data_IF_889775133111
#
_entry.id   IF_889775133111
#
_cell.length_a   1.000
_cell.length_b   1.000
_cell.length_c   1.000
_cell.angle_alpha   90.00
_cell.angle_beta   90.00
_cell.angle_gamma   90.00
#
_symmetry.space_group_name_H-M   'P 1'
#
loop_
_entity.id
_entity.type
_entity.pdbx_description
1 polymer ?
#
# COMPACT_ATOMS: atom_id res chain seq x y z
N UNK A 1 -19.71 2.09 -12.18
CA UNK A 1 -18.24 1.89 -12.37
C UNK A 1 -17.74 0.41 -12.30
N UNK A 2 -18.16 -0.05 -10.93
CA UNK A 2 -17.16 -1.97 -10.64
C UNK A 2 -18.08 -2.64 -12.23
N UNK A 3 -19.57 -2.32 -12.04
CA UNK A 3 -19.60 -3.45 -13.26
C UNK A 3 -18.81 -3.46 -14.61
N UNK A 4 -18.59 -2.02 -15.12
CA UNK A 4 -18.10 -1.42 -16.37
C UNK A 4 -16.56 -2.10 -16.71
N UNK A 5 -15.85 -1.95 -15.29
CA UNK A 5 -15.00 -2.79 -15.08
C UNK A 5 -14.22 -4.09 -15.07
N UNK A 6 -15.73 -4.61 -14.61
CA UNK A 6 -15.36 -6.41 -15.01
C UNK A 6 -16.02 -6.62 -16.10
N UNK A 7 -16.70 -5.58 -16.83
CA UNK A 7 -16.79 -6.24 -18.22
C UNK A 7 -15.74 -6.07 -19.01
N UNK A 8 -14.83 -5.09 -18.88
CA UNK A 8 -13.53 -4.56 -19.05
C UNK A 8 -12.73 -6.02 -19.00
N UNK A 9 -12.67 -6.47 -17.92
CA UNK A 9 -11.97 -7.41 -17.38
C UNK A 9 -11.70 -9.24 -17.73
N UNK A 10 -13.19 -9.20 -18.73
CA UNK A 10 -13.41 -10.42 -19.37
C UNK A 10 -12.47 -10.66 -20.64
N UNK A 11 -11.40 -9.47 -21.10
CA UNK A 11 -10.51 -9.37 -21.94
C UNK A 11 -9.05 -10.03 -21.12
N UNK A 12 -8.97 -9.17 -20.53
CA UNK A 12 -7.86 -9.68 -19.49
C UNK A 12 -7.70 -9.90 -17.96
N UNK A 13 -6.20 -10.01 -17.63
CA UNK A 13 -5.92 -10.97 -16.44
C UNK A 13 -5.47 -9.95 -15.24
N UNK A 14 -5.51 -8.79 -15.63
CA UNK A 14 -4.63 -7.67 -14.50
C UNK A 14 -6.21 -7.36 -13.76
N UNK A 15 -6.66 -8.38 -12.59
CA UNK A 15 -8.15 -7.98 -12.27
C UNK A 15 -7.44 -6.25 -11.00
N UNK A 16 -6.75 -6.61 -9.96
CA UNK A 16 -5.64 -6.04 -9.77
C UNK A 16 -5.50 -4.28 -9.94
N UNK A 17 -5.32 -4.21 -10.85
CA UNK A 17 -5.34 -3.04 -11.69
C UNK A 17 -6.55 -2.48 -11.98
N UNK A 18 -7.66 -2.88 -12.34
CA UNK A 18 -9.23 -2.87 -12.68
C UNK A 18 -9.62 -2.10 -11.50
N UNK A 19 -9.73 -2.92 -10.42
CA UNK A 19 -9.99 -2.24 -9.06
C UNK A 19 -9.05 -1.22 -8.66
N UNK A 20 -7.65 -1.02 -8.93
CA UNK A 20 -6.88 0.01 -8.52
C UNK A 20 -7.47 1.55 -8.91
N UNK A 21 -8.07 0.88 -10.28
CA UNK A 21 -8.28 2.46 -11.11
C UNK A 21 -10.20 2.86 -10.67
N UNK A 22 -10.85 1.98 -9.80
CA UNK A 22 -11.87 2.37 -9.08
C UNK A 22 -11.75 2.75 -7.93
N UNK A 23 -11.11 2.40 -7.12
CA UNK A 23 -10.42 2.90 -5.79
C UNK A 23 -9.71 4.12 -5.57
N UNK A 24 -8.77 3.68 -6.15
CA UNK A 24 -7.50 5.28 -5.72
C UNK A 24 -8.36 6.53 -6.31
N UNK A 25 -8.74 6.58 -7.13
CA UNK A 25 -9.62 7.97 -7.46
C UNK A 25 -10.97 8.61 -6.22
N UNK A 26 -11.66 7.66 -5.85
CA UNK A 26 -12.08 8.19 -4.62
C UNK A 26 -11.43 7.81 -3.15
N UNK A 27 -10.71 7.59 -3.03
CA UNK A 27 -9.60 7.58 -2.03
C UNK A 27 -9.05 9.05 -2.01
N UNK A 28 -8.64 9.56 -3.51
CA UNK A 28 -7.85 10.96 -3.70
C UNK A 28 -8.83 12.10 -2.93
N UNK A 29 -9.87 12.03 -3.64
CA UNK A 29 -11.49 13.14 -3.11
C UNK A 29 -11.43 13.25 -1.50
N UNK A 30 -11.30 11.69 -0.79
CA UNK A 30 -11.69 11.85 0.40
C UNK A 30 -12.74 10.81 0.76
N UNK A 31 -13.24 9.98 -0.31
CA UNK A 31 -15.06 9.50 0.07
C UNK A 31 -14.34 8.19 0.16
N UNK A 32 -13.68 7.79 1.33
CA UNK A 32 -13.96 6.79 1.90
C UNK A 32 -15.06 5.69 1.67
N UNK A 33 -16.63 6.20 1.51
CA UNK A 33 -17.69 5.26 1.77
C UNK A 33 -17.71 4.77 0.42
N UNK A 34 -17.40 5.74 -0.67
CA UNK A 34 -17.61 5.18 -2.04
C UNK A 34 -16.55 4.09 -2.57
N UNK A 35 -15.21 4.46 -1.76
CA UNK A 35 -14.17 3.55 -2.19
C UNK A 35 -14.69 2.23 -1.44
N UNK A 36 -15.25 1.97 -0.21
CA UNK A 36 -16.14 0.65 0.37
C UNK A 36 -16.86 0.20 -0.40
N UNK A 37 -17.57 0.65 -0.38
CA UNK A 37 -18.97 0.43 -1.63
C UNK A 37 -18.27 0.22 -3.04
N UNK A 38 -17.69 0.28 -3.52
CA UNK A 38 -17.04 -0.06 -4.86
C UNK A 38 -16.43 -1.46 -4.53
N UNK A 39 -14.93 -1.14 -3.98
CA UNK A 39 -14.53 -2.73 -3.42
C UNK A 39 -15.33 -3.92 -2.89
N UNK A 40 -15.95 -3.35 -1.96
CA UNK A 40 -17.18 -4.57 -1.71
C UNK A 40 -18.28 -5.26 -3.13
N UNK A 41 -18.94 -4.16 -3.80
CA UNK A 41 -19.74 -5.03 -4.80
C UNK A 41 -18.93 -5.49 -6.10
N UNK A 42 -17.36 -4.58 -6.39
CA UNK A 42 -16.96 -5.65 -7.24
C UNK A 42 -15.94 -7.12 -6.81
N UNK A 43 -15.22 -7.12 -5.35
CA UNK A 43 -15.38 -8.31 -4.87
C UNK A 43 -16.61 -9.49 -5.07
N UNK A 44 -17.96 -8.99 -4.54
CA UNK A 44 -19.35 -9.63 -4.34
C UNK A 44 -19.09 -10.25 -5.91
N UNK A 45 -18.82 -9.05 -7.45
CA UNK A 45 -19.46 -9.61 -8.44
C UNK A 45 -17.98 -10.79 -9.23
N UNK A 46 -17.04 -10.21 -8.50
CA UNK A 46 -15.68 -10.91 -9.06
C UNK A 46 -15.84 -12.31 -8.14
N UNK A 47 -16.10 -12.79 -7.57
CA UNK A 47 -16.85 -14.00 -6.71
C UNK A 47 -17.79 -14.86 -7.42
N UNK A 48 -18.76 -14.41 -7.74
CA UNK A 48 -19.34 -14.68 -8.70
C UNK A 48 -19.01 -15.63 -10.11
N UNK A 49 -18.61 -14.14 -10.71
CA UNK A 49 -17.58 -14.58 -11.83
C UNK A 49 -16.44 -15.53 -11.86
N UNK A 50 -15.81 -15.43 -10.94
CA UNK A 50 -14.54 -16.46 -10.83
C UNK A 50 -14.26 -16.68 -9.42
N UNK A 51 -14.78 -18.00 -8.71
CA UNK A 51 -14.78 -18.20 -7.63
C UNK A 51 -13.35 -18.76 -7.11
N UNK A 52 -12.03 -19.27 -7.92
CA UNK A 52 -10.86 -19.67 -7.66
C UNK A 52 -10.10 -18.23 -7.16
N UNK A 53 -10.55 -17.08 -7.50
CA UNK A 53 -9.62 -15.42 -7.08
C UNK A 53 -9.94 -15.60 -5.16
N UNK A 54 -10.54 -16.71 -4.57
CA UNK A 54 -10.30 -16.52 -3.15
C UNK A 54 -9.44 -17.06 -2.75
N UNK A 55 -8.20 -17.37 -1.89
CA UNK A 55 -7.56 -17.83 -1.46
C UNK A 55 -7.97 -18.37 -0.25
N UNK A 56 -9.13 -17.81 0.58
CA UNK A 56 -9.63 -18.23 2.03
C UNK A 56 -11.02 -17.75 1.98
N UNK A 57 -12.49 -18.49 2.11
CA UNK A 57 -13.13 -18.65 1.76
C UNK A 57 -13.87 -17.68 3.01
N UNK A 58 -13.49 -17.73 4.14
CA UNK A 58 -13.91 -17.41 5.16
C UNK A 58 -13.35 -15.53 5.55
N UNK A 59 -14.43 -14.66 5.55
CA UNK A 59 -13.69 -13.14 5.59
C UNK A 59 -13.01 -13.04 6.71
N UNK A 60 -11.93 -12.42 6.62
CA UNK A 60 -11.12 -12.12 8.06
C UNK A 60 -11.96 -10.39 8.73
N UNK A 61 -11.93 -11.12 9.77
CA UNK A 61 -12.91 -9.43 10.33
C UNK A 61 -11.85 -8.80 11.12
N UNK A 62 -11.73 -7.64 11.07
CA UNK A 62 -10.75 -6.44 10.99
C UNK A 62 -11.23 -5.29 12.42
N UNK A 63 -10.59 -5.93 13.25
CA UNK A 63 -11.20 -5.38 14.41
C UNK A 63 -12.42 -5.37 14.82
N UNK A 64 -12.99 -4.89 15.72
CA UNK A 64 -14.29 -4.64 16.40
C UNK A 64 -15.63 -4.55 15.72
N UNK A 65 -14.93 -3.78 14.71
CA UNK A 65 -15.94 -3.12 13.97
C UNK A 65 -16.43 -4.35 12.62
N UNK A 66 -17.50 -4.06 12.13
CA UNK A 66 -18.27 -5.51 10.99
C UNK A 66 -17.50 -5.75 10.24
N UNK A 67 -16.39 -5.06 9.99
CA UNK A 67 -15.05 -4.37 8.70
C UNK A 67 -14.53 -6.18 7.94
N UNK A 68 -15.23 -6.65 7.06
CA UNK A 68 -14.70 -7.73 6.70
C UNK A 68 -13.82 -7.30 5.58
N UNK A 69 -12.84 -8.15 5.22
CA UNK A 69 -11.89 -8.44 4.42
C UNK A 69 -11.72 -9.85 3.70
N UNK A 70 -11.79 -10.13 2.75
CA UNK A 70 -11.27 -10.86 1.80
C UNK A 70 -9.89 -11.07 0.88
N UNK A 71 -9.79 -12.68 1.74
CA UNK A 71 -8.04 -12.16 1.21
C UNK A 71 -8.21 -13.46 -0.52
N UNK A 72 -7.79 -12.78 -1.12
CA UNK A 72 -7.72 -12.74 -2.78
C UNK A 72 -6.22 -13.49 -2.99
N UNK A 73 -6.40 -14.42 -4.08
CA UNK A 73 -4.95 -14.44 -4.66
C UNK A 73 -3.74 -13.37 -5.70
N UNK A 74 -4.42 -12.48 -5.88
CA UNK A 74 -3.98 -11.07 -5.96
C UNK A 74 -3.81 -10.36 -4.56
N UNK A 75 -2.68 -9.96 -4.52
CA UNK A 75 -1.63 -9.26 -3.46
C UNK A 75 -2.76 -7.90 -3.82
N UNK A 76 -2.57 -6.99 -5.25
CA UNK A 76 -3.08 -5.91 -5.00
C UNK A 76 -4.76 -5.65 -4.52
N UNK A 77 -5.66 -6.63 -4.70
CA UNK A 77 -6.82 -6.90 -4.50
C UNK A 77 -6.69 -6.84 -2.70
N UNK A 78 -5.63 -7.44 -1.83
CA UNK A 78 -5.57 -7.52 -0.26
C UNK A 78 -5.20 -5.86 -0.01
N UNK A 79 -4.37 -5.93 -1.05
CA UNK A 79 -3.51 -4.28 -0.44
C UNK A 79 -5.24 -3.18 -0.68
N UNK A 80 -5.81 -3.10 -1.65
CA UNK A 80 -6.77 -2.04 -1.69
C UNK A 80 -7.69 -2.18 -0.74
N UNK A 81 -7.69 -3.43 0.11
CA UNK A 81 -8.98 -3.45 0.79
C UNK A 81 -8.21 -2.90 2.49
N UNK A 82 -7.30 -3.76 2.36
CA UNK A 82 -6.21 -2.85 3.40
C UNK A 82 -6.11 -1.57 3.55
N UNK A 83 -6.18 -0.87 2.96
CA UNK A 83 -5.40 0.62 2.44
C UNK A 83 -6.96 1.15 2.67
N UNK A 84 -8.10 0.96 1.93
CA UNK A 84 -9.38 1.43 2.51
C UNK A 84 -9.49 1.78 4.22
N UNK A 85 -9.38 0.59 4.45
CA UNK A 85 -9.47 0.27 6.21
C UNK A 85 -7.99 1.01 6.99
N UNK A 86 -6.97 1.20 6.40
CA UNK A 86 -6.08 2.13 7.17
C UNK A 86 -6.56 3.50 6.79
N UNK A 87 -7.03 4.02 6.10
CA UNK A 87 -7.25 5.07 5.58
C UNK A 87 -8.96 5.56 6.19
N UNK A 88 -9.42 5.01 6.19
CA UNK A 88 -11.01 5.01 7.58
C UNK A 88 -10.70 5.48 8.77
N UNK A 89 -9.37 4.85 9.13
CA UNK A 89 -9.04 4.43 11.02
C UNK A 89 -7.90 5.97 10.77
N UNK A 90 -7.77 6.32 9.58
CA UNK A 90 -6.77 7.98 9.34
C UNK A 90 -7.68 8.91 10.44
N UNK A 91 -6.98 9.34 11.36
CA UNK A 91 -7.33 10.68 12.10
C UNK A 91 -5.80 12.06 12.04
N UNK A 92 -5.72 12.01 10.86
CA UNK A 92 -4.70 12.96 10.06
C UNK A 92 -3.13 12.56 11.13
N UNK A 93 -2.70 13.28 11.22
CA UNK A 93 -0.84 12.99 12.20
C UNK A 93 -1.49 12.41 13.70
N UNK A 94 -2.77 12.78 14.03
CA UNK A 94 -2.54 12.55 15.84
C UNK A 94 -2.71 10.94 16.04
N UNK A 95 -2.40 9.68 14.81
CA UNK A 95 -2.52 8.30 14.99
C UNK A 95 -1.46 7.83 14.40
N UNK A 96 -0.10 7.72 15.00
CA UNK A 96 1.17 7.43 14.71
C UNK A 96 1.39 6.01 14.39
N UNK A 97 0.62 5.15 15.40
CA UNK A 97 0.34 3.96 15.17
C UNK A 97 0.11 3.45 13.18
N UNK A 98 -1.10 3.81 13.27
CA UNK A 98 -1.75 4.01 11.49
C UNK A 98 -1.19 4.13 10.91
N UNK A 99 -0.09 5.39 10.95
CA UNK A 99 0.97 6.22 9.75
C UNK A 99 1.93 4.64 9.82
N UNK A 100 2.26 4.33 10.98
CA UNK A 100 3.35 3.37 11.11
C UNK A 100 2.97 1.74 10.11
N UNK A 101 1.30 1.75 10.24
CA UNK A 101 0.94 0.27 9.46
C UNK A 101 0.92 1.01 7.93
N UNK A 102 0.41 2.22 7.74
CA UNK A 102 0.20 2.58 6.39
C UNK A 102 1.73 2.35 5.70
N UNK A 103 2.88 2.88 6.52
CA UNK A 103 4.18 2.92 6.09
C UNK A 103 4.70 1.53 5.66
N UNK A 104 4.36 0.26 6.18
CA UNK A 104 4.52 -0.89 6.74
C UNK A 104 3.84 -1.82 6.05
N UNK A 105 2.96 -1.49 5.31
CA UNK A 105 1.88 -1.47 4.23
C UNK A 105 2.59 -1.75 3.03
N UNK A 106 2.53 0.21 2.36
CA UNK A 106 3.20 0.54 1.55
C UNK A 106 4.65 -0.13 1.22
N UNK A 107 5.56 0.03 2.32
CA UNK A 107 6.64 -0.89 2.01
C UNK A 107 6.76 -2.35 1.87
N UNK A 108 5.77 -3.29 2.47
CA UNK A 108 5.62 -4.85 2.03
C UNK A 108 5.04 -4.77 0.37
N UNK A 109 4.39 -3.78 0.43
CA UNK A 109 3.90 -3.94 -1.15
C UNK A 109 4.90 -3.56 -2.51
N UNK A 110 5.71 -2.33 -1.83
CA UNK A 110 6.87 -2.41 -2.68
C UNK A 110 8.19 -3.12 -3.10
N UNK A 111 8.22 -3.98 -1.44
CA UNK A 111 8.93 -5.00 -1.49
C UNK A 111 8.73 -6.81 -2.27
N UNK A 112 7.43 -6.36 -2.01
CA UNK A 112 6.69 -8.29 -2.18
C UNK A 112 6.64 -7.87 -3.97
N UNK A 113 6.16 -6.44 -4.53
CA UNK A 113 6.02 -6.16 -5.43
C UNK A 113 7.23 -6.57 -6.43
N UNK A 114 6.80 -7.81 -7.22
CA UNK A 114 8.24 -7.91 -7.86
C UNK A 114 8.43 -6.89 -8.72
N UNK A 115 9.05 -5.93 -9.32
CA UNK A 115 8.90 -4.90 -9.86
C UNK A 115 9.95 -5.23 -11.17
N UNK A 116 10.75 -6.23 -10.54
CA UNK A 116 11.97 -6.04 -11.77
C UNK A 116 11.40 -7.60 -13.09
N UNK A 117 10.06 -8.36 -12.77
CA UNK A 117 9.63 -9.98 -13.34
C UNK A 117 8.56 -9.90 -13.71
N UNK A 118 8.03 -8.88 -13.22
CA UNK A 118 6.09 -8.41 -13.63
C UNK A 118 6.33 -7.87 -15.41
N UNK A 119 5.69 -8.42 -16.22
CA UNK A 119 5.03 -7.57 -17.31
C UNK A 119 5.27 -6.43 -17.55
N UNK A 120 5.91 -5.43 -18.41
CA UNK A 120 5.64 -3.69 -18.30
C UNK A 120 4.28 -2.83 -18.24
N UNK A 121 3.53 -3.72 -18.19
CA UNK A 121 2.45 -3.03 -18.40
C UNK A 121 1.71 -3.08 -16.59
N UNK A 122 1.86 -4.47 -16.19
CA UNK A 122 2.02 -4.52 -14.59
C UNK A 122 2.82 -3.59 -13.99
N UNK A 123 4.31 -3.32 -14.42
CA UNK A 123 5.31 -2.21 -13.65
C UNK A 123 4.57 -0.94 -13.69
N UNK A 124 4.06 -0.49 -15.09
CA UNK A 124 3.93 0.90 -15.39
C UNK A 124 2.38 0.90 -14.07
N UNK A 125 1.74 0.14 -14.50
CA UNK A 125 0.86 0.24 -13.13
C UNK A 125 1.06 -0.04 -11.69
N UNK A 126 1.54 -0.87 -11.49
CA UNK A 126 2.35 -0.55 -9.71
C UNK A 126 3.05 0.90 -9.85
N UNK A 127 3.71 1.13 -10.45
CA UNK A 127 4.23 2.71 -10.03
C UNK A 127 3.05 4.08 -10.17
N UNK A 128 2.42 3.90 -11.07
CA UNK A 128 0.90 4.50 -11.05
C UNK A 128 0.23 3.84 -9.49
N UNK A 129 0.38 2.70 -9.18
CA UNK A 129 -0.56 2.57 -7.75
C UNK A 129 0.22 3.53 -6.75
N UNK A 130 1.70 3.49 -6.67
CA UNK A 130 2.98 3.89 -5.94
C UNK A 130 2.99 5.42 -6.08
N UNK A 131 2.84 6.12 -6.99
CA UNK A 131 2.71 7.26 -6.80
C UNK A 131 1.27 8.23 -6.13
N UNK A 132 0.27 7.21 -6.05
CA UNK A 132 -1.09 8.17 -5.94
C UNK A 132 -1.17 7.60 -4.18
N UNK A 133 0.01 6.26 -3.54
CA UNK A 133 -0.16 5.94 -2.66
C UNK A 133 0.72 7.04 -1.75
N UNK A 134 1.69 7.88 -2.54
CA UNK A 134 2.33 8.56 -1.98
C UNK A 134 1.19 9.71 -1.74
N UNK A 135 0.50 10.55 -2.27
CA UNK A 135 -0.25 11.81 -2.46
C UNK A 135 -1.38 11.17 -1.06
N UNK A 136 -2.48 9.83 -0.65
CA UNK A 136 -3.27 9.52 0.02
C UNK A 136 -2.42 9.46 1.24
N UNK A 137 -1.30 9.09 0.99
CA UNK A 137 -0.31 9.06 2.50
C UNK A 137 -0.08 10.71 3.54
N UNK A 138 0.18 11.69 2.25
CA UNK A 138 0.03 13.11 2.42
C UNK A 138 -1.42 13.67 2.62
N UNK A 139 -2.72 13.28 1.83
CA UNK A 139 -3.84 13.74 2.73
C UNK A 139 -3.89 13.23 3.56
N UNK A 140 -4.17 12.10 4.30
CA UNK A 140 -4.81 11.62 5.29
C UNK A 140 -4.01 11.26 6.51
N UNK A 141 -3.00 11.22 6.27
CA UNK A 141 -1.98 10.70 7.35
C UNK A 141 -0.77 11.88 7.68
N UNK A 142 -0.90 13.00 6.69
CA UNK A 142 0.04 14.26 6.63
C UNK A 142 1.56 14.18 6.77
N UNK A 143 1.90 13.25 5.67
CA UNK A 143 3.17 12.43 5.92
C UNK A 143 3.91 13.07 5.30
N UNK A 144 5.64 13.86 5.56
CA UNK A 144 6.08 14.65 4.26
C UNK A 144 6.45 13.64 2.92
N UNK A 145 6.92 14.45 1.59
CA UNK A 145 7.15 13.75 0.70
C UNK A 145 8.30 12.80 1.16
N UNK A 146 8.56 11.86 0.62
CA UNK A 146 10.09 11.00 0.17
C UNK A 146 11.57 11.98 0.53
N UNK A 147 11.81 12.29 1.34
CA UNK A 147 13.17 12.46 1.23
C UNK A 147 14.15 11.95 0.53
N UNK A 148 14.37 11.86 -0.67
CA UNK A 148 15.07 10.43 -1.20
C UNK A 148 14.65 10.30 -2.54
N UNK A 149 13.36 10.91 -3.19
CA UNK A 149 13.40 11.24 -4.69
C UNK A 149 13.47 12.27 -5.80
N UNK A 150 13.82 13.17 -5.31
CA UNK A 150 14.32 14.52 -5.47
C UNK A 150 15.68 14.54 -4.88
N UNK A 151 16.74 13.76 -4.73
CA UNK A 151 17.80 14.00 -4.60
C UNK A 151 18.55 13.87 -6.05
N UNK A 152 19.04 15.04 -6.75
CA UNK A 152 19.31 15.63 -7.71
C UNK A 152 20.75 14.32 -7.08
N UNK A 153 20.78 13.43 -8.30
CA UNK A 153 22.24 12.81 -8.24
C UNK A 153 23.06 13.39 -8.31
N UNK A 154 23.49 14.10 -9.18
CA UNK A 154 24.57 15.48 -9.21
C UNK A 154 25.18 15.59 -7.71
N UNK A 155 23.77 16.24 -7.38
CA UNK A 155 23.92 16.94 -5.54
C UNK A 155 24.67 15.75 -5.15
N UNK A 156 23.78 14.52 -5.04
CA UNK A 156 24.29 13.99 -3.87
C UNK A 156 25.95 13.53 -3.70
N UNK A 157 26.29 13.50 -5.31
CA UNK A 157 27.99 13.05 -5.92
C UNK A 157 28.53 14.63 -5.43
N UNK A 158 28.02 15.78 -5.82
CA UNK A 158 28.96 17.11 -5.46
C UNK A 158 29.00 16.98 -4.00
N UNK A 159 27.93 16.52 -3.00
CA UNK A 159 27.80 16.55 -1.53
C UNK A 159 29.08 15.56 -1.27
N UNK A 160 29.34 14.72 -1.51
CA UNK A 160 30.34 13.58 -1.32
C UNK A 160 31.69 13.66 -2.16
N UNK A 161 31.74 14.73 -3.15
CA UNK A 161 32.73 15.54 -4.01
C UNK A 161 33.36 16.72 -3.15
N UNK A 162 32.50 17.59 -2.62
CA UNK A 162 33.09 18.49 -1.76
C UNK A 162 33.05 18.52 -0.47
N UNK A 163 32.53 17.79 0.27
CA UNK A 163 32.37 17.35 2.17
C UNK A 163 33.64 16.70 2.02
N UNK A 164 34.58 16.69 3.31
CA UNK A 164 35.71 16.47 3.60
C UNK A 164 35.75 15.62 4.09
N UNK A 165 36.53 14.73 4.75
CA UNK A 165 36.82 13.39 5.65
C UNK A 165 35.25 13.17 6.71
N UNK A 166 35.32 11.68 6.30
CA UNK A 166 33.62 11.65 6.49
C UNK A 166 33.50 11.14 7.98
N UNK A 167 32.52 11.89 8.87
CA UNK A 167 31.65 11.61 10.00
C UNK A 167 31.49 10.05 9.24
N UNK A 168 32.14 8.96 9.98
CA UNK A 168 31.73 7.55 9.79
C UNK A 168 30.33 7.10 9.53
N UNK A 169 30.47 5.98 8.82
CA UNK A 169 29.26 5.28 8.58
C UNK A 169 28.87 5.00 10.07
N UNK A 170 27.01 5.62 10.43
CA UNK A 170 26.23 5.42 11.13
C UNK A 170 25.75 3.92 11.06
N UNK A 171 26.17 3.17 12.41
CA UNK A 171 25.89 1.84 12.58
C UNK A 171 24.55 1.31 12.15
N UNK A 172 24.03 0.27 11.76
CA UNK A 172 22.76 0.04 11.38
C UNK A 172 22.11 0.04 13.07
N UNK A 173 20.92 0.53 13.62
CA UNK A 173 20.41 0.56 14.56
C UNK A 173 19.80 -0.49 14.79
N UNK A 174 20.44 -1.93 15.66
CA UNK A 174 19.82 -2.97 16.22
C UNK A 174 19.24 -3.02 17.02
N UNK A 175 18.28 -2.77 17.47
CA UNK A 175 17.11 -3.06 18.54
C UNK A 175 17.56 -4.31 19.27
N UNK A 176 18.69 -4.38 19.99
CA UNK A 176 18.92 -5.51 20.86
C UNK A 176 17.73 -4.93 22.07
N UNK A 177 16.67 -5.84 22.68
CA UNK A 177 15.97 -6.03 23.83
C UNK A 177 16.99 -5.85 25.31
N UNK A 178 16.76 -5.06 26.54
CA UNK A 178 17.53 -5.05 27.73
C UNK A 178 17.71 -6.36 28.13
N UNK A 179 19.01 -5.99 28.87
CA UNK A 179 19.13 -7.06 30.04
C UNK A 179 18.83 -6.59 31.06
N UNK A 180 18.47 -7.95 32.21
CA UNK A 180 18.60 -8.03 33.27
C UNK A 180 18.13 -8.91 34.07
N UNK A 181 17.96 -9.53 35.12
CA UNK A 181 19.44 -9.31 35.95
C UNK A 181 19.27 -10.65 36.79
N UNK A 182 19.91 -11.54 37.32
CA UNK A 182 20.72 -12.14 38.56
C UNK A 182 20.51 -13.33 38.65
N UNK A 183 22.25 -14.05 38.88
CA UNK A 183 22.21 -13.97 39.97
C UNK A 183 22.36 -15.94 40.50
N UNK A 184 22.99 -16.52 40.43
CA UNK A 184 24.06 -17.37 40.96
C UNK A 184 25.98 -17.41 40.54
#
# INVERSE_FOLDING_TARGET
LAQLLLDWLNGGSDIGVFAARGVIPYLLEGNILAARTFISHFLSQLILSRPAILAEKTPVTVGDTSDEVYITTDQVLNFLQLAIRTCQRAHGDKNKTIREAWVRLCGSYQSKGGLMTAPPMRKACLKFILYYLHQIGQLYFGMPPPRGQTGNPLQDMMSSLFGGPGAGPAAPRTLTPASGMNLD
#
